data_IF_157486864311
#
_entry.id   IF_157486864311
#
_cell.length_a   1.000
_cell.length_b   1.000
_cell.length_c   1.000
_cell.angle_alpha   90.00
_cell.angle_beta   90.00
_cell.angle_gamma   90.00
#
_symmetry.space_group_name_H-M   'P 1'
#
loop_
_entity.id
_entity.type
_entity.pdbx_description
1 polymer ?
#
# COMPACT_ATOMS: atom_id res chain seq x y z
N UNK A 1 -11.59 -12.31 32.76
CA UNK A 1 -9.57 -12.76 32.98
C UNK A 1 -8.90 -12.45 31.98
N UNK A 2 -7.32 -12.12 32.37
CA UNK A 2 -6.47 -11.55 31.42
C UNK A 2 -6.85 -12.87 30.16
N UNK A 3 -6.59 -12.71 28.42
CA UNK A 3 -6.54 -12.93 27.31
C UNK A 3 -5.43 -13.12 27.29
N UNK A 4 -4.01 -14.26 26.77
CA UNK A 4 -2.57 -13.84 26.80
C UNK A 4 -2.52 -15.53 25.54
N UNK A 5 -3.42 -15.97 24.36
CA UNK A 5 -2.68 -16.36 23.84
C UNK A 5 -1.40 -16.37 23.05
N UNK A 6 -0.16 -17.22 22.80
CA UNK A 6 0.72 -17.12 22.12
C UNK A 6 0.99 -16.60 21.11
N UNK A 7 2.08 -15.97 20.32
CA UNK A 7 1.98 -15.46 18.98
C UNK A 7 2.47 -17.00 18.24
N UNK A 8 1.54 -17.25 17.02
CA UNK A 8 1.71 -18.07 15.96
C UNK A 8 2.33 -17.33 14.86
N UNK A 9 3.56 -18.02 14.70
CA UNK A 9 4.30 -17.83 13.46
C UNK A 9 3.56 -18.12 12.21
N UNK A 10 3.11 -16.90 10.84
CA UNK A 10 3.04 -17.49 10.48
C UNK A 10 3.39 -17.49 8.93
N UNK A 11 3.13 -18.72 8.45
CA UNK A 11 3.95 -19.68 6.91
C UNK A 11 3.48 -18.28 6.23
N UNK A 12 5.08 -18.02 5.65
CA UNK A 12 4.70 -17.35 4.18
C UNK A 12 4.08 -17.35 3.53
N UNK A 13 3.31 -16.03 2.45
CA UNK A 13 2.32 -16.90 1.18
C UNK A 13 0.63 -16.55 1.89
N UNK A 14 -0.17 -16.98 0.97
CA UNK A 14 -1.67 -17.01 1.05
C UNK A 14 -2.35 -18.51 1.83
N UNK A 15 -1.25 -19.44 2.41
CA UNK A 15 -1.32 -20.31 3.48
C UNK A 15 -1.50 -19.83 4.53
N UNK A 16 -0.79 -18.67 4.91
CA UNK A 16 -0.84 -17.96 5.94
C UNK A 16 -1.62 -17.30 6.71
N UNK A 17 -2.64 -16.77 5.74
CA UNK A 17 -4.00 -16.21 5.63
C UNK A 17 -4.73 -17.03 6.44
N UNK A 18 -5.29 -18.12 5.45
CA UNK A 18 -5.95 -19.01 5.81
C UNK A 18 -5.49 -19.50 7.33
N UNK A 19 -4.46 -20.41 7.73
CA UNK A 19 -3.96 -20.67 8.86
C UNK A 19 -4.57 -19.53 9.82
N UNK A 20 -4.15 -18.53 9.60
CA UNK A 20 -4.38 -17.14 10.55
C UNK A 20 -6.05 -17.25 10.87
N UNK A 21 -6.72 -16.92 9.74
CA UNK A 21 -8.21 -16.90 10.02
C UNK A 21 -8.64 -18.40 10.69
N UNK A 22 -8.08 -19.53 10.41
CA UNK A 22 -8.63 -21.04 10.97
C UNK A 22 -8.56 -20.81 12.80
N UNK A 23 -7.00 -19.81 13.18
CA UNK A 23 -6.47 -20.09 14.39
C UNK A 23 -7.28 -18.94 15.12
N UNK A 24 -7.70 -17.98 14.44
CA UNK A 24 -8.69 -17.04 15.28
C UNK A 24 -9.88 -17.26 15.87
N UNK A 25 -10.59 -18.15 14.52
CA UNK A 25 -11.59 -18.54 14.75
C UNK A 25 -11.73 -19.40 16.13
N UNK A 26 -10.86 -20.38 15.88
CA UNK A 26 -11.34 -21.58 17.22
C UNK A 26 -10.82 -20.81 18.35
N UNK A 27 -9.43 -20.01 18.49
CA UNK A 27 -9.70 -19.66 19.53
C UNK A 27 -10.92 -18.63 20.43
N UNK A 28 -11.55 -18.07 19.64
CA UNK A 28 -12.58 -17.22 19.38
C UNK A 28 -13.83 -18.20 20.26
N UNK A 29 -13.60 -19.40 19.56
CA UNK A 29 -14.72 -20.45 20.25
C UNK A 29 -14.46 -21.03 20.94
N UNK A 30 -12.99 -21.19 21.51
CA UNK A 30 -12.58 -21.18 23.11
C UNK A 30 -12.50 -20.31 23.83
N UNK A 31 -12.75 -18.91 23.88
CA UNK A 31 -12.81 -18.30 24.81
C UNK A 31 -14.28 -18.06 24.69
N UNK A 32 -15.45 -18.34 24.00
CA UNK A 32 -17.19 -18.91 24.25
C UNK A 32 -17.11 -17.26 23.71
N UNK A 33 -16.83 -16.99 22.56
CA UNK A 33 -17.56 -15.78 21.67
C UNK A 33 -17.34 -15.97 20.37
N UNK A 34 -18.26 -16.77 19.87
CA UNK A 34 -18.28 -17.18 18.59
C UNK A 34 -19.02 -16.51 17.35
N UNK A 35 -19.62 -15.40 17.92
CA UNK A 35 -20.70 -14.52 17.32
C UNK A 35 -19.45 -13.05 16.39
N UNK A 36 -18.15 -13.14 17.26
CA UNK A 36 -17.12 -11.98 16.66
C UNK A 36 -16.06 -12.96 15.55
N UNK A 37 -16.51 -14.18 15.60
CA UNK A 37 -15.67 -14.90 14.14
C UNK A 37 -15.98 -14.13 12.86
N UNK A 38 -16.76 -13.29 12.29
CA UNK A 38 -16.80 -13.11 11.40
C UNK A 38 -16.24 -11.80 11.27
N UNK A 39 -16.41 -10.74 11.73
CA UNK A 39 -15.37 -9.17 12.17
C UNK A 39 -14.16 -9.96 11.92
N UNK A 40 -13.76 -10.59 12.53
CA UNK A 40 -11.99 -10.75 13.41
C UNK A 40 -11.78 -11.32 12.41
N UNK A 41 -12.41 -12.77 11.45
CA UNK A 41 -12.08 -13.08 10.30
C UNK A 41 -11.75 -12.18 8.74
N UNK A 42 -12.56 -11.13 8.75
CA UNK A 42 -12.22 -10.25 8.04
C UNK A 42 -11.33 -9.22 7.75
N UNK A 43 -10.94 -9.13 9.51
CA UNK A 43 -10.33 -7.75 9.65
C UNK A 43 -8.81 -8.68 9.66
N UNK A 44 -8.44 -10.13 10.03
CA UNK A 44 -7.61 -10.89 9.95
C UNK A 44 -6.95 -10.96 9.03
N UNK A 45 -7.66 -11.56 7.90
CA UNK A 45 -7.45 -11.58 6.61
C UNK A 45 -6.97 -10.26 5.87
N UNK A 46 -7.59 -9.17 6.37
CA UNK A 46 -6.64 -7.55 5.66
C UNK A 46 -5.50 -7.29 6.57
N UNK A 47 -5.48 -7.91 7.25
CA UNK A 47 -3.87 -7.07 8.37
C UNK A 47 -2.98 -8.12 7.69
N UNK A 48 -3.12 -9.59 7.57
CA UNK A 48 -2.37 -10.40 6.97
C UNK A 48 -1.69 -10.14 5.99
N UNK A 49 -2.97 -9.95 5.07
CA UNK A 49 -2.28 -9.59 3.78
C UNK A 49 -1.56 -8.37 3.49
N UNK A 50 -1.96 -7.15 3.97
CA UNK A 50 -1.10 -6.41 4.83
C UNK A 50 -0.12 -6.67 4.90
N UNK A 51 0.14 -7.30 6.14
CA UNK A 51 1.57 -7.76 6.15
C UNK A 51 2.32 -8.51 5.51
N UNK A 52 1.57 -9.33 4.68
CA UNK A 52 2.53 -10.49 3.50
C UNK A 52 3.08 -9.34 2.01
N UNK A 53 2.19 -7.92 2.02
CA UNK A 53 2.56 -7.17 1.06
C UNK A 53 3.95 -6.20 1.63
N UNK A 54 4.10 -5.70 2.92
CA UNK A 54 4.82 -4.79 3.17
C UNK A 54 5.11 -5.25 4.83
N UNK A 55 5.41 -5.96 4.80
CA UNK A 55 5.93 -6.73 6.34
C UNK A 55 7.21 -6.98 5.87
N UNK A 56 8.18 -7.00 7.35
CA UNK A 56 9.42 -7.40 7.40
C UNK A 56 9.67 -9.05 8.06
N UNK A 57 9.51 -10.37 7.36
CA UNK A 57 9.82 -11.40 8.27
C UNK A 57 10.24 -11.40 9.44
N UNK A 58 10.33 -12.03 10.72
CA UNK A 58 8.84 -13.00 10.60
C UNK A 58 7.57 -12.51 10.95
N UNK A 59 6.21 -12.74 10.63
CA UNK A 59 4.62 -12.16 10.64
C UNK A 59 4.32 -13.42 11.45
N UNK A 60 3.87 -12.96 12.59
CA UNK A 60 3.06 -13.75 13.62
C UNK A 60 2.12 -13.38 13.88
N UNK A 61 0.80 -13.86 14.53
CA UNK A 61 -0.35 -13.24 15.14
C UNK A 61 -0.66 -14.17 16.72
N UNK A 62 -1.20 -12.84 17.51
CA UNK A 62 -1.58 -13.41 18.39
C UNK A 62 -2.52 -12.46 18.80
N UNK A 63 -3.14 -13.33 20.49
CA UNK A 63 -4.42 -12.80 21.16
C UNK A 63 -4.21 -12.20 22.45
N UNK A 64 -4.88 -11.19 22.43
CA UNK A 64 -4.80 -10.50 23.74
C UNK A 64 -6.04 -9.91 24.25
N UNK A 65 -5.58 -9.26 25.56
CA UNK A 65 -7.11 -8.43 26.01
C UNK A 65 -7.66 -9.62 26.90
N UNK A 66 -9.26 -9.42 27.08
CA UNK A 66 -10.29 -10.03 28.01
C UNK A 66 -11.09 -10.75 26.92
N UNK A 67 -11.89 -11.72 27.84
CA UNK A 67 -13.36 -12.27 27.08
C UNK A 67 -14.04 -11.16 26.74
N UNK A 68 -14.22 -10.42 27.17
CA UNK A 68 -15.50 -9.36 26.48
C UNK A 68 -14.73 -8.50 25.35
N UNK A 69 -13.41 -8.04 25.61
CA UNK A 69 -12.57 -7.43 24.11
C UNK A 69 -10.75 -8.19 24.12
N UNK A 70 -11.42 -8.92 22.86
CA UNK A 70 -10.42 -9.98 22.61
C UNK A 70 -9.62 -9.15 21.52
N UNK A 71 -8.22 -8.95 21.69
CA UNK A 71 -7.41 -7.85 21.20
C UNK A 71 -7.17 -8.96 19.54
N UNK A 72 -7.06 -9.41 19.38
CA UNK A 72 -6.34 -10.01 17.65
C UNK A 72 -4.99 -8.60 17.27
N UNK A 73 -3.92 -9.36 17.06
CA UNK A 73 -2.57 -8.85 16.71
C UNK A 73 -1.61 -9.40 16.01
N UNK A 74 -1.49 -8.81 15.02
CA UNK A 74 -0.10 -8.99 13.74
C UNK A 74 0.66 -8.42 13.77
N UNK A 75 1.76 -9.10 14.28
CA UNK A 75 3.66 -8.34 14.56
C UNK A 75 3.99 -9.06 13.29
N UNK A 76 5.55 -8.00 12.80
CA UNK A 76 5.90 -7.70 11.82
C UNK A 76 7.10 -7.17 12.40
N UNK A 77 8.29 -7.32 11.44
CA UNK A 77 9.72 -7.03 12.00
C UNK A 77 9.33 -5.40 11.38
N UNK A 78 9.30 -4.96 10.14
CA UNK A 78 8.71 -3.57 9.70
C UNK A 78 8.66 -2.65 10.73
N UNK A 79 9.20 -1.35 10.83
CA UNK A 79 9.34 0.06 11.58
C UNK A 79 8.35 0.82 10.54
N UNK A 80 7.65 0.61 9.40
CA UNK A 80 7.00 1.66 8.69
C UNK A 80 5.86 1.80 9.10
N UNK A 81 5.20 2.84 9.50
CA UNK A 81 3.95 2.73 10.08
C UNK A 81 3.00 2.46 8.50
N UNK A 82 1.53 1.81 9.38
CA UNK A 82 0.47 1.21 8.11
C UNK A 82 0.04 2.42 8.07
N UNK A 83 -0.52 2.62 6.49
CA UNK A 83 -1.42 3.97 6.30
C UNK A 83 -2.60 4.06 6.58
N UNK A 84 -2.78 5.12 7.36
CA UNK A 84 -4.18 4.76 8.02
C UNK A 84 -5.70 5.71 6.87
N UNK A 85 -6.23 4.87 7.25
CA UNK A 85 -7.93 4.86 5.92
C UNK A 85 -8.02 6.44 6.69
N UNK A 86 -8.62 7.28 6.00
CA UNK A 86 -9.24 8.69 6.42
C UNK A 86 -11.06 8.96 6.07
N UNK A 87 -11.27 8.73 7.51
CA UNK A 87 -12.78 8.52 7.76
C UNK A 87 -13.53 9.63 7.59
N UNK A 88 -13.20 11.07 7.86
CA UNK A 88 -13.53 12.25 7.08
C UNK A 88 -14.07 12.66 5.77
N UNK A 89 -13.27 11.85 4.77
CA UNK A 89 -13.84 11.76 3.20
C UNK A 89 -14.96 11.02 2.90
N UNK A 90 -15.89 11.35 2.02
CA UNK A 90 -17.30 10.59 1.48
C UNK A 90 -16.96 9.37 1.41
N UNK A 91 -17.65 7.96 1.24
CA UNK A 91 -17.10 6.19 1.36
C UNK A 91 -16.45 6.19 -0.33
N UNK A 92 -16.84 7.15 -1.45
CA UNK A 92 -16.66 7.45 -2.42
C UNK A 92 -15.46 7.56 -2.79
N UNK A 93 -15.30 8.73 -2.08
CA UNK A 93 -13.98 8.68 -2.22
C UNK A 93 -12.01 8.24 -1.40
N UNK A 94 -13.04 7.22 0.12
CA UNK A 94 -11.90 6.70 0.20
C UNK A 94 -11.34 5.38 -0.11
N UNK A 95 -12.19 5.50 -1.33
CA UNK A 95 -11.67 3.88 -2.58
C UNK A 95 -10.56 4.77 -3.38
N UNK A 96 -10.53 6.45 -3.26
CA UNK A 96 -9.50 6.45 -4.12
C UNK A 96 -8.03 6.34 -2.95
N UNK A 97 -8.11 6.54 -1.55
CA UNK A 97 -6.61 6.27 -0.94
C UNK A 97 -6.48 4.84 -0.97
N UNK A 98 -5.81 3.82 -1.60
CA UNK A 98 -5.53 2.49 -1.50
C UNK A 98 -3.90 2.61 -1.05
N UNK A 99 -4.14 2.82 0.22
CA UNK A 99 -3.85 2.32 1.33
C UNK A 99 -4.51 2.10 2.82
N UNK A 100 -5.85 2.82 2.79
CA UNK A 100 -6.76 2.65 3.39
C UNK A 100 -7.75 1.40 3.76
N UNK A 101 -8.13 1.24 2.81
CA UNK A 101 -9.27 0.45 2.62
C UNK A 101 -9.34 -1.13 3.16
N UNK A 102 -8.20 -1.58 3.13
CA UNK A 102 -8.17 -2.84 4.11
C UNK A 102 -8.40 -2.95 5.60
N UNK A 103 -7.55 -1.70 5.92
CA UNK A 103 -7.81 -0.94 7.34
C UNK A 103 -9.33 0.34 7.47
N UNK A 104 -9.94 0.16 6.42
CA UNK A 104 -11.15 1.04 6.87
C UNK A 104 -12.26 -0.57 6.54
N UNK A 105 -12.13 -1.75 6.18
CA UNK A 105 -12.59 -2.38 6.52
C UNK A 105 -12.78 -3.06 7.52
N UNK A 106 -11.60 -2.95 8.29
CA UNK A 106 -11.02 -3.30 9.64
C UNK A 106 -11.69 -2.28 10.74
N UNK A 107 -11.66 -0.78 10.51
CA UNK A 107 -12.34 -0.17 10.71
C UNK A 107 -13.59 0.21 10.99
N UNK A 108 -14.31 -0.61 10.03
CA UNK A 108 -16.05 -0.78 10.15
C UNK A 108 -16.28 -1.97 10.68
N UNK A 109 -15.85 -2.74 10.91
CA UNK A 109 -16.13 -4.29 11.42
C UNK A 109 -15.26 -4.34 13.03
N UNK A 110 -14.26 -3.31 13.40
CA UNK A 110 -13.65 -3.80 14.80
C UNK A 110 -13.98 -2.02 15.49
N UNK A 111 -14.31 -2.55 16.88
CA UNK A 111 -14.58 -1.65 18.01
C UNK A 111 -13.78 -1.09 17.96
N UNK A 112 -12.27 -1.37 17.97
CA UNK A 112 -11.26 -0.46 17.77
C UNK A 112 -10.04 -1.51 17.64
N UNK A 113 -9.04 -0.63 16.54
CA UNK A 113 -8.02 -0.52 16.02
C UNK A 113 -6.88 0.24 15.90
N UNK A 114 -6.08 -0.28 15.92
CA UNK A 114 -4.37 0.56 16.20
C UNK A 114 -3.33 -0.03 14.91
N UNK A 115 -2.34 0.33 15.34
CA UNK A 115 -0.77 -0.23 15.33
C UNK A 115 0.31 0.69 16.61
N UNK A 116 0.81 -0.37 16.83
CA UNK A 116 2.13 0.11 17.58
C UNK A 116 3.19 -0.36 16.87
N UNK A 117 3.76 0.85 16.97
CA UNK A 117 5.27 0.33 16.76
C UNK A 117 6.60 1.19 18.05
N UNK A 118 7.56 0.16 17.82
CA UNK A 118 8.56 -0.24 18.87
C UNK A 118 9.87 -0.37 17.79
N UNK A 119 11.10 -0.65 18.18
CA UNK A 119 12.33 -0.83 18.26
C UNK A 119 12.42 -1.88 16.98
N UNK A 120 11.70 -2.92 17.35
CA UNK A 120 11.82 -4.13 17.03
C UNK A 120 11.12 -5.12 15.99
N UNK A 121 9.76 -3.82 15.32
CA UNK A 121 9.13 -3.63 14.62
C UNK A 121 7.63 -3.13 14.90
N UNK A 122 6.81 -3.54 14.37
CA UNK A 122 5.67 -2.94 14.33
C UNK A 122 4.26 -4.37 14.87
N UNK A 123 3.23 -4.05 15.38
CA UNK A 123 2.60 -4.78 15.92
C UNK A 123 0.95 -3.92 15.59
N UNK A 124 0.57 -4.25 14.24
CA UNK A 124 -1.46 -3.98 13.60
C UNK A 124 -2.28 -4.52 14.42
N UNK A 125 -3.14 -4.18 15.35
CA UNK A 125 -3.97 -4.92 15.82
C UNK A 125 -5.40 -4.53 16.11
N UNK A 126 -6.43 -5.22 16.40
CA UNK A 126 -7.69 -4.76 15.96
C UNK A 126 -8.69 -5.32 17.51
N UNK A 127 -9.97 -4.96 17.63
CA UNK A 127 -11.49 -5.59 18.33
C UNK A 127 -12.30 -6.03 17.74
N UNK A 128 -12.46 -7.55 17.52
CA UNK A 128 -13.57 -7.42 16.56
C UNK A 128 -15.00 -7.12 17.21
N UNK A 129 -16.05 -6.74 16.79
CA UNK A 129 -17.27 -6.13 17.22
C UNK A 129 -18.41 -7.29 16.78
N UNK A 130 -19.56 -7.20 17.18
CA UNK A 130 -20.86 -8.35 16.40
C UNK A 130 -21.08 -7.48 15.46
N UNK A 131 -21.78 -5.80 15.83
CA UNK A 131 -22.42 -5.24 14.78
C UNK A 131 -21.34 -4.47 13.70
N UNK A 132 -21.62 -4.26 12.36
CA UNK A 132 -20.99 -3.57 11.25
C UNK A 132 -20.93 -1.98 11.86
N UNK A 133 -20.28 -1.44 11.77
CA UNK A 133 -20.61 0.31 11.70
C UNK A 133 -21.29 0.55 10.54
N UNK A 134 -22.48 1.48 10.67
CA UNK A 134 -22.94 1.90 9.38
C UNK A 134 -22.93 3.08 8.88
N UNK A 135 -21.05 3.34 9.39
CA UNK A 135 -20.81 4.64 9.26
C UNK A 135 -19.27 4.31 8.50
N UNK A 136 -18.47 5.74 8.75
CA UNK A 136 -17.04 5.20 7.85
C UNK A 136 -16.15 4.25 9.09
N UNK A 137 -16.50 3.80 10.23
CA UNK A 137 -15.99 3.17 10.98
C UNK A 137 -15.14 3.75 11.98
N UNK A 138 -14.44 3.12 12.97
CA UNK A 138 -13.69 3.59 13.77
C UNK A 138 -12.30 4.49 13.88
N UNK A 139 -11.51 5.55 14.40
CA UNK A 139 -10.08 6.13 13.86
C UNK A 139 -9.34 5.32 14.65
N UNK A 140 -8.34 4.87 13.59
CA UNK A 140 -6.85 3.96 13.92
C UNK A 140 -6.09 5.13 14.89
N UNK A 141 -5.50 3.96 15.75
CA UNK A 141 -4.75 4.87 16.92
C UNK A 141 -3.19 4.40 16.36
N UNK A 142 -2.72 5.34 16.30
CA UNK A 142 -0.87 4.91 16.02
C UNK A 142 -0.50 5.18 17.42
N UNK A 143 -0.05 4.44 17.79
CA UNK A 143 1.09 4.59 19.13
C UNK A 143 2.66 4.15 18.93
N UNK A 144 3.50 5.04 18.65
CA UNK A 144 4.86 5.05 18.78
C UNK A 144 5.74 4.79 20.50
N UNK A 145 6.48 4.26 20.90
CA UNK A 145 7.35 3.82 22.00
C UNK A 145 8.38 4.46 22.08
N UNK A 146 8.64 4.62 20.96
CA UNK A 146 9.98 5.71 20.82
C UNK A 146 10.04 6.44 19.60
N UNK A 147 10.15 7.85 19.31
CA UNK A 147 9.52 8.27 18.28
C UNK A 147 10.57 7.88 17.10
N UNK A 148 10.16 7.37 15.84
CA UNK A 148 10.66 6.74 15.02
C UNK A 148 11.67 8.08 14.68
N UNK A 149 12.82 7.76 15.20
CA UNK A 149 13.99 9.16 14.61
C UNK A 149 13.72 8.68 13.05
N UNK A 150 13.69 9.90 12.39
CA UNK A 150 13.62 9.87 11.19
C UNK A 150 14.89 9.64 10.82
N UNK A 151 15.38 8.56 10.62
CA UNK A 151 16.59 8.78 9.99
C UNK A 151 16.69 9.34 9.07
N UNK A 152 18.01 10.81 8.99
CA UNK A 152 18.11 11.74 8.17
C UNK A 152 17.93 10.97 6.71
N UNK A 153 17.24 11.34 5.71
CA UNK A 153 17.48 10.24 4.30
C UNK A 153 18.41 9.84 3.64
N UNK A 154 18.92 9.02 3.18
CA UNK A 154 20.41 8.79 3.61
C UNK A 154 21.34 9.59 2.39
N UNK A 155 22.28 9.82 3.08
CA UNK A 155 22.60 11.05 1.85
C UNK A 155 22.88 10.76 0.94
N UNK A 156 22.03 12.02 -0.13
CA UNK A 156 22.15 11.86 -1.73
C UNK A 156 23.54 12.16 -2.01
N UNK A 157 23.75 11.17 -2.85
CA UNK A 157 25.26 11.15 -3.35
C UNK A 157 24.64 11.44 -5.03
N UNK A 158 25.71 12.31 -5.06
CA UNK A 158 25.49 13.11 -6.66
C UNK A 158 23.58 13.48 -6.47
N UNK A 159 23.46 14.32 -5.61
CA UNK A 159 22.17 14.66 -5.77
C UNK A 159 21.71 15.81 -7.01
N UNK A 160 20.27 15.48 -7.29
CA UNK A 160 19.84 16.30 -8.81
C UNK A 160 18.32 16.77 -8.32
N UNK A 161 18.25 17.87 -7.97
CA UNK A 161 16.57 18.21 -7.86
C UNK A 161 15.83 18.13 -9.24
N UNK A 162 14.95 17.59 -9.19
CA UNK A 162 13.69 17.26 -9.93
C UNK A 162 12.07 17.78 -10.07
N UNK A 163 11.93 18.90 -10.93
CA UNK A 163 10.29 19.48 -10.50
C UNK A 163 9.52 19.29 -11.80
N UNK A 164 8.57 17.95 -11.00
CA UNK A 164 7.29 18.03 -11.22
C UNK A 164 6.27 19.61 -11.38
N UNK A 165 6.14 19.93 -12.31
CA UNK A 165 5.54 21.12 -13.00
C UNK A 165 3.86 20.67 -13.45
N UNK A 166 2.76 21.13 -12.69
CA UNK A 166 1.53 21.03 -13.02
C UNK A 166 1.14 20.06 -11.92
N UNK A 167 1.99 19.27 -11.56
CA UNK A 167 1.52 18.21 -11.11
C UNK A 167 -0.58 18.06 -10.60
N UNK A 168 -0.87 16.46 -11.36
CA UNK A 168 -2.20 17.09 -11.28
C UNK A 168 -2.75 15.96 -10.13
N UNK A 169 -3.07 16.85 -8.93
CA UNK A 169 -3.18 15.70 -7.29
C UNK A 169 -4.46 14.72 -7.88
N UNK A 170 -5.89 14.91 -8.61
CA UNK A 170 -6.18 13.49 -8.72
C UNK A 170 -6.02 12.73 -9.67
N UNK A 171 -5.06 12.73 -10.83
CA UNK A 171 -4.89 11.69 -11.44
C UNK A 171 -3.16 11.08 -10.91
N UNK A 172 -2.87 11.98 -10.23
CA UNK A 172 -1.66 11.72 -9.38
C UNK A 172 -2.17 10.23 -7.80
N UNK A 173 -3.34 10.72 -7.46
CA UNK A 173 -4.40 10.41 -6.40
C UNK A 173 -4.70 8.54 -7.28
N UNK A 174 -5.68 8.25 -8.29
CA UNK A 174 -5.81 7.78 -9.32
C UNK A 174 -4.76 6.75 -9.86
N UNK A 175 -3.58 7.27 -10.02
CA UNK A 175 -2.11 6.62 -10.33
C UNK A 175 -1.31 5.92 -8.95
N UNK A 176 -1.56 6.40 -8.20
CA UNK A 176 -0.89 5.73 -6.70
C UNK A 176 -1.83 4.07 -6.51
N UNK A 177 -2.90 4.49 -7.21
CA UNK A 177 -4.37 3.13 -6.81
C UNK A 177 -3.78 1.92 -7.60
N UNK A 178 -4.16 2.48 -8.71
CA UNK A 178 -3.38 1.54 -9.74
C UNK A 178 -2.32 0.97 -9.93
N UNK A 179 -0.84 1.46 -9.02
CA UNK A 179 0.13 0.88 -9.48
C UNK A 179 -0.10 -0.18 -7.57
N UNK A 180 -0.78 0.13 -6.46
CA UNK A 180 -0.76 -0.44 -5.02
C UNK A 180 -1.74 -1.70 -6.10
N UNK A 181 -2.87 -2.01 -6.63
CA UNK A 181 -3.34 -2.89 -7.01
C UNK A 181 -2.50 -3.70 -8.02
N UNK A 182 -2.02 -3.58 -8.54
CA UNK A 182 -1.11 -4.23 -9.69
C UNK A 182 0.30 -4.58 -8.92
N UNK A 183 0.56 -3.94 -7.77
CA UNK A 183 1.22 -4.61 -6.72
C UNK A 183 1.07 -5.73 -5.93
N UNK A 184 -0.40 -5.45 -5.84
CA UNK A 184 -0.83 -6.59 -4.41
C UNK A 184 -1.57 -7.66 -5.11
N UNK A 185 -1.60 -8.17 -6.40
CA UNK A 185 -1.94 -8.93 -7.27
C UNK A 185 -1.01 -9.72 -8.11
N UNK A 186 0.00 -8.77 -8.65
CA UNK A 186 1.71 -9.67 -8.51
C UNK A 186 1.81 -10.22 -7.82
N UNK A 187 2.38 -9.90 -6.59
CA UNK A 187 2.59 -10.72 -5.33
C UNK A 187 1.34 -11.85 -5.08
N UNK A 188 0.56 -12.06 -5.14
CA UNK A 188 -0.63 -12.47 -4.73
C UNK A 188 -0.26 -13.92 -5.35
N UNK A 189 0.11 -13.64 -6.73
CA UNK A 189 0.23 -14.52 -8.08
C UNK A 189 1.52 -14.81 -7.40
N UNK A 190 2.85 -14.02 -7.60
CA UNK A 190 4.20 -14.75 -6.78
C UNK A 190 3.81 -16.05 -5.74
N UNK A 191 3.57 -15.43 -4.73
CA UNK A 191 3.19 -15.94 -3.40
C UNK A 191 2.53 -17.64 -3.74
N UNK A 192 1.73 -17.08 -4.80
CA UNK A 192 0.36 -18.09 -4.62
C UNK A 192 0.69 -19.44 -5.58
N UNK A 193 1.49 -18.90 -6.83
CA UNK A 193 1.46 -19.88 -8.35
C UNK A 193 3.07 -19.00 -8.82
N UNK A 194 4.12 -19.58 -7.96
CA UNK A 194 5.47 -18.73 -8.63
C UNK A 194 5.91 -19.72 -10.10
N UNK A 195 5.76 -21.11 -9.99
CA UNK A 195 5.82 -21.87 -10.96
C UNK A 195 5.20 -21.51 -12.58
N UNK A 196 3.54 -21.20 -12.19
CA UNK A 196 3.24 -20.41 -13.00
C UNK A 196 2.68 -19.41 -13.87
N UNK A 197 3.50 -18.52 -12.91
CA UNK A 197 3.72 -17.17 -13.38
C UNK A 197 4.65 -16.27 -12.68
N UNK A 198 6.08 -16.93 -13.54
CA UNK A 198 7.37 -16.35 -13.30
C UNK A 198 7.72 -14.96 -13.45
N UNK A 199 7.06 -14.35 -14.24
CA UNK A 199 6.63 -12.80 -14.42
C UNK A 199 6.31 -12.38 -13.83
N UNK A 200 5.18 -12.70 -12.82
CA UNK A 200 4.51 -11.67 -11.54
C UNK A 200 5.57 -11.70 -10.57
N UNK A 201 6.84 -13.07 -10.51
CA UNK A 201 7.72 -13.15 -9.84
C UNK A 201 8.73 -12.27 -9.34
N UNK A 202 9.10 -11.97 -10.63
CA UNK A 202 9.92 -10.72 -11.46
C UNK A 202 9.61 -9.58 -10.96
N UNK A 203 8.58 -9.53 -11.76
CA UNK A 203 8.00 -8.08 -11.34
C UNK A 203 7.50 -7.54 -9.96
N UNK A 204 7.21 -8.46 -9.64
CA UNK A 204 7.17 -7.93 -7.68
C UNK A 204 8.32 -8.07 -6.62
N UNK A 205 9.24 -8.77 -7.20
CA UNK A 205 10.85 -8.38 -6.52
C UNK A 205 10.86 -7.10 -7.12
N UNK A 206 10.97 -6.49 -8.34
CA UNK A 206 11.52 -4.82 -8.77
C UNK A 206 10.94 -4.08 -8.34
N UNK A 207 9.14 -4.32 -7.92
CA UNK A 207 8.52 -3.34 -7.40
C UNK A 207 9.19 -3.37 -5.84
N UNK A 208 9.70 -4.38 -4.99
CA UNK A 208 9.96 -4.34 -3.98
C UNK A 208 11.06 -3.26 -3.69
N UNK A 209 11.87 -3.69 -4.87
CA UNK A 209 13.38 -2.82 -5.17
C UNK A 209 13.29 -1.51 -5.11
N UNK A 210 12.44 -1.08 -6.20
CA UNK A 210 11.84 -0.16 -6.14
C UNK A 210 11.45 1.12 -5.16
N UNK A 211 10.31 -0.14 -4.19
CA UNK A 211 9.77 0.41 -3.20
C UNK A 211 11.31 1.51 -2.30
N UNK A 212 11.79 0.74 -1.65
CA UNK A 212 12.70 0.79 -0.81
C UNK A 212 13.36 2.58 -1.07
N UNK A 213 13.77 2.82 -2.45
CA UNK A 213 14.67 3.77 -2.58
C UNK A 213 13.77 4.85 -3.13
N UNK A 214 12.44 4.65 -3.72
CA UNK A 214 11.86 5.65 -4.55
C UNK A 214 10.61 6.15 -3.65
N UNK A 215 9.87 5.38 -3.53
CA UNK A 215 8.45 5.92 -2.64
C UNK A 215 8.68 6.70 -1.22
N UNK A 216 10.10 6.23 -0.68
CA UNK A 216 10.29 6.71 0.10
C UNK A 216 10.79 8.56 0.60
N UNK A 217 11.16 8.84 -1.31
CA UNK A 217 12.17 10.19 -1.45
C UNK A 217 10.66 11.15 -2.10
N UNK A 218 9.68 9.97 -2.72
CA UNK A 218 8.31 10.77 -2.58
C UNK A 218 7.44 11.20 -1.47
N UNK A 219 7.77 10.35 -0.32
CA UNK A 219 7.39 11.16 1.08
C UNK A 219 7.39 12.21 1.01
N UNK A 220 7.39 13.48 0.11
CA UNK A 220 7.52 15.07 0.27
C UNK A 220 6.63 15.34 1.41
N UNK A 221 6.87 16.21 2.61
CA UNK A 221 4.99 16.51 3.29
C UNK A 221 4.38 16.87 2.65
N UNK A 222 4.93 18.00 1.51
CA UNK A 222 4.35 18.75 0.40
C UNK A 222 3.24 17.88 -0.45
N UNK A 223 3.77 16.93 -0.74
CA UNK A 223 2.80 16.49 -1.27
C UNK A 223 1.84 15.51 -0.57
N UNK A 224 2.21 15.48 0.48
CA UNK A 224 1.26 14.62 1.80
C UNK A 224 0.43 15.67 1.91
N UNK A 225 0.76 16.79 2.25
CA UNK A 225 -0.49 17.64 2.97
C UNK A 225 -1.12 18.15 1.68
N UNK A 226 -0.80 18.21 0.05
CA UNK A 226 -0.90 18.79 -0.61
C UNK A 226 -2.82 17.41 -1.10
N UNK A 227 -2.27 15.94 -1.21
CA UNK A 227 -3.18 15.22 -1.21
C UNK A 227 -4.11 15.51 -0.34
N UNK A 228 -4.33 15.84 1.02
CA UNK A 228 -5.09 16.02 2.15
C UNK A 228 -5.98 17.38 1.66
N UNK A 229 -5.61 17.97 0.92
CA UNK A 229 -6.30 19.42 0.71
C UNK A 229 -6.76 19.28 -0.66
N UNK A 230 -8.17 19.55 -0.91
CA UNK A 230 -8.70 20.09 -2.55
C UNK A 230 -7.99 20.62 -3.45
N UNK A 231 -6.64 20.45 -3.85
CA UNK A 231 -5.98 21.07 -4.49
C UNK A 231 -6.16 20.54 -5.85
N UNK A 232 -5.94 20.99 -6.87
CA UNK A 232 -6.08 20.39 -7.81
C UNK A 232 -5.02 19.93 -8.64
N UNK A 233 -4.10 21.19 -8.35
CA UNK A 233 -2.40 20.95 -8.48
C UNK A 233 -1.69 21.26 -8.05
N UNK A 234 -0.19 20.72 -7.93
CA UNK A 234 1.03 21.56 -7.61
C UNK A 234 1.99 21.29 -7.94
N UNK A 235 3.30 22.56 -8.00
CA UNK A 235 4.05 22.24 -8.30
C UNK A 235 5.49 21.48 -7.24
N UNK A 236 5.71 20.12 -7.35
CA UNK A 236 6.49 19.63 -6.69
C UNK A 236 8.06 19.28 -6.66
N UNK A 237 9.16 19.60 -6.42
CA UNK A 237 10.12 19.69 -6.46
C UNK A 237 10.90 18.93 -5.32
N UNK A 238 11.77 17.20 -6.21
CA UNK A 238 12.36 16.47 -5.15
C UNK A 238 13.58 15.90 -5.39
N UNK A 239 14.41 15.70 -4.84
CA UNK A 239 15.93 15.72 -4.76
C UNK A 239 16.14 13.82 -4.95
N UNK A 240 17.00 14.04 -5.89
CA UNK A 240 17.24 12.30 -6.08
C UNK A 240 18.56 11.91 -6.23
N UNK A 241 19.34 11.01 -6.26
CA UNK A 241 20.46 10.34 -6.79
C UNK A 241 20.48 10.85 -8.79
N UNK A 242 21.62 10.93 -9.27
CA UNK A 242 21.79 11.21 -10.62
C UNK A 242 21.33 9.68 -11.43
N UNK A 243 21.99 8.84 -10.45
CA UNK A 243 21.57 7.38 -10.98
C UNK A 243 20.13 6.92 -10.91
N UNK A 244 19.36 7.28 -10.18
CA UNK A 244 18.21 7.64 -9.97
C UNK A 244 17.13 7.55 -11.79
N UNK A 245 17.37 8.52 -12.79
CA UNK A 245 17.31 8.20 -14.49
C UNK A 245 17.45 6.78 -14.94
N UNK A 246 18.56 6.34 -14.91
CA UNK A 246 18.66 4.82 -15.32
C UNK A 246 17.66 3.73 -14.19
N UNK A 247 16.90 4.27 -13.27
CA UNK A 247 15.82 3.08 -12.45
C UNK A 247 14.74 3.51 -12.91
N UNK A 248 14.63 4.81 -13.28
CA UNK A 248 13.22 4.94 -13.81
C UNK A 248 12.93 4.94 -15.16
N UNK A 249 14.03 5.23 -16.28
CA UNK A 249 14.16 4.20 -17.64
C UNK A 249 13.54 2.52 -17.70
N UNK A 250 14.20 2.03 -16.56
CA UNK A 250 13.64 0.41 -16.05
C UNK A 250 12.23 0.22 -15.66
N UNK A 251 11.85 1.56 -15.01
CA UNK A 251 10.80 1.10 -14.41
C UNK A 251 9.24 1.17 -15.56
N UNK A 252 9.96 2.08 -16.23
CA UNK A 252 8.79 2.56 -17.35
C UNK A 252 8.60 0.93 -18.28
N UNK A 253 10.15 0.55 -18.84
CA UNK A 253 9.96 -0.57 -19.27
C UNK A 253 9.01 -1.62 -18.93
N UNK A 254 9.45 -1.60 -17.09
CA UNK A 254 8.21 -2.90 -16.61
C UNK A 254 7.22 -2.61 -15.85
N UNK A 255 6.74 -1.48 -16.48
CA UNK A 255 5.41 -1.05 -16.46
C UNK A 255 4.70 -1.42 -17.92
N UNK A 256 5.45 -1.15 -18.76
CA UNK A 256 4.64 -1.73 -20.45
C UNK A 256 4.65 -3.16 -20.11
N UNK A 257 5.91 -4.22 -19.84
CA UNK A 257 5.48 -5.34 -19.54
C UNK A 257 4.59 -5.81 -18.45
N UNK A 258 3.82 -5.08 -17.33
CA UNK A 258 3.41 -5.79 -16.52
C UNK A 258 1.80 -5.47 -17.05
N UNK A 259 1.64 -4.23 -18.08
CA UNK A 259 0.63 -4.55 -18.82
C UNK A 259 0.69 -5.19 -19.76
N UNK A 260 1.63 -5.44 -20.36
CA UNK A 260 1.52 -6.92 -22.16
C UNK A 260 0.39 -8.00 -20.96
N UNK A 261 1.10 -8.05 -19.60
CA UNK A 261 0.46 -9.43 -19.04
C UNK A 261 -0.44 -9.40 -18.35
N UNK A 262 -1.03 -7.96 -17.59
CA UNK A 262 -2.33 -7.89 -17.19
C UNK A 262 -3.27 -8.34 -18.38
N UNK A 263 -3.04 -7.63 -20.23
CA UNK A 263 -3.77 -7.87 -21.01
C UNK A 263 -3.64 -9.45 -21.74
N UNK A 264 -2.75 -9.79 -21.34
CA UNK A 264 -2.76 -11.75 -21.75
C UNK A 264 -3.09 -12.43 -20.79
N UNK A 265 -2.67 -12.65 -19.24
CA UNK A 265 -3.46 -13.36 -18.40
C UNK A 265 -5.37 -12.48 -17.92
N UNK A 266 -5.46 -11.55 -18.19
CA UNK A 266 -6.89 -11.39 -17.27
C UNK A 266 -6.73 -11.32 -15.88
N UNK A 267 -5.89 -10.45 -15.42
CA UNK A 267 -5.63 -10.35 -14.24
C UNK A 267 -7.20 -9.59 -13.63
N UNK A 268 -7.44 -9.48 -12.86
CA UNK A 268 -8.56 -8.56 -12.04
C UNK A 268 -8.14 -6.96 -11.93
N UNK A 269 -6.78 -6.67 -11.92
CA UNK A 269 -6.10 -5.35 -12.02
C UNK A 269 -6.55 -4.60 -13.21
N UNK A 270 -7.35 -4.12 -13.12
CA UNK A 270 -7.29 -2.87 -14.24
C UNK A 270 -6.32 -2.93 -15.14
N UNK A 271 -6.98 -2.63 -16.40
CA UNK A 271 -5.46 -2.38 -17.50
C UNK A 271 -5.66 -0.53 -17.40
N UNK A 272 -4.86 0.00 -17.76
CA UNK A 272 -4.27 1.47 -17.14
C UNK A 272 -4.92 2.01 -18.36
N UNK A 273 -5.67 3.57 -18.14
CA UNK A 273 -6.59 4.54 -18.57
C UNK A 273 -5.36 4.93 -19.61
N UNK A 274 -5.98 5.35 -20.85
CA UNK A 274 -5.12 6.21 -21.64
C UNK A 274 -4.21 7.63 -20.88
N UNK A 275 -4.99 7.73 -19.76
CA UNK A 275 -4.87 9.30 -19.48
C UNK A 275 -3.42 8.70 -18.31
N UNK A 276 -4.11 7.28 -17.35
CA UNK A 276 -2.53 6.88 -17.00
C UNK A 276 -1.40 6.80 -17.31
N UNK A 277 -1.41 6.44 -18.66
CA UNK A 277 -0.39 5.89 -19.18
C UNK A 277 0.18 7.56 -19.80
N UNK A 278 -0.34 8.14 -20.30
CA UNK A 278 -0.07 9.80 -20.31
C UNK A 278 0.65 10.05 -19.16
N UNK A 279 -0.06 9.99 -17.90
CA UNK A 279 0.60 10.79 -16.87
C UNK A 279 1.85 9.93 -16.24
N UNK A 280 1.47 8.96 -16.37
CA UNK A 280 3.03 8.21 -15.75
C UNK A 280 4.30 8.26 -17.23
N UNK A 281 4.09 8.18 -18.17
CA UNK A 281 4.96 8.62 -19.15
C UNK A 281 5.79 9.87 -18.75
N UNK A 282 5.20 10.94 -18.27
CA UNK A 282 5.06 12.26 -18.26
C UNK A 282 6.00 12.17 -16.54
N UNK A 283 5.49 11.65 -16.17
CA UNK A 283 6.19 11.63 -14.67
C UNK A 283 7.46 11.65 -14.37
N UNK A 284 7.47 9.74 -14.95
CA UNK A 284 8.63 9.06 -14.81
C UNK A 284 9.63 9.32 -15.46
N UNK A 285 8.81 10.16 -16.68
CA UNK A 285 9.96 10.45 -17.99
C UNK A 285 11.01 12.24 -17.85
N UNK A 286 10.16 12.90 -16.53
CA UNK A 286 10.59 14.05 -16.02
C UNK A 286 11.73 13.75 -15.20
N UNK A 287 12.10 12.21 -14.39
CA UNK A 287 13.14 12.13 -13.56
C UNK A 287 14.41 11.46 -14.49
N UNK A 288 13.67 10.95 -16.07
CA UNK A 288 14.67 10.44 -16.43
C UNK A 288 15.60 12.03 -17.68
N UNK A 289 14.13 12.57 -17.58
CA UNK A 289 15.36 14.29 -18.41
C UNK A 289 15.76 14.74 -17.61
N UNK A 290 15.41 15.24 -16.53
CA UNK A 290 16.12 15.93 -15.83
C UNK A 290 17.42 15.67 -15.20
N UNK A 291 17.50 14.42 -14.52
CA UNK A 291 18.51 13.55 -14.23
C UNK A 291 19.78 13.50 -15.00
N UNK A 292 19.42 13.66 -16.67
CA UNK A 292 20.45 14.52 -18.00
C UNK A 292 20.45 16.00 -17.72
N UNK A 293 20.09 16.06 -17.13
CA UNK A 293 20.23 17.98 -17.45
C UNK A 293 19.33 18.86 -18.20
N UNK A 294 18.04 17.99 -18.43
CA UNK A 294 16.72 19.02 -19.09
C UNK A 294 16.12 19.78 -18.25
N UNK A 295 15.90 20.84 -18.65
CA UNK A 295 15.04 21.55 -18.44
C UNK A 295 13.53 20.98 -18.07
N UNK A 296 13.01 21.18 -16.57
CA UNK A 296 11.45 20.68 -16.25
C UNK A 296 10.32 20.94 -17.33
N UNK A 297 9.39 20.28 -18.03
CA UNK A 297 7.80 20.39 -18.65
C UNK A 297 7.22 20.15 -17.78
N UNK A 298 6.06 21.20 -17.55
CA UNK A 298 4.77 21.40 -17.08
C UNK A 298 3.67 19.91 -17.72
N UNK A 299 2.96 19.40 -16.96
CA UNK A 299 1.87 18.67 -17.17
C UNK A 299 1.14 18.82 -18.05
N UNK A 300 0.88 18.49 -19.48
CA UNK A 300 -0.16 19.00 -20.20
C UNK A 300 -0.85 17.63 -20.69
N UNK A 301 -2.08 17.60 -20.24
CA UNK A 301 -3.18 16.40 -20.60
C UNK A 301 -2.95 16.17 -22.16
N UNK A 302 -2.76 14.64 -22.59
CA UNK A 302 -3.40 14.93 -24.26
C UNK A 302 -5.13 15.48 -24.74
N UNK A 303 -3.90 16.33 -26.02
CA UNK A 303 -5.41 17.25 -26.55
C UNK A 303 -6.40 15.91 -27.01
N UNK A 304 -7.67 16.32 -27.49
CA UNK A 304 -7.84 15.32 -28.01
C UNK A 304 -8.36 14.76 -29.25
N UNK A 305 -7.16 15.55 -30.01
CA UNK A 305 -6.70 14.39 -30.57
C UNK A 305 -6.20 13.40 -30.95
N UNK A 306 -4.97 13.63 -29.90
CA UNK A 306 -4.44 11.98 -29.98
C UNK A 306 -4.89 11.01 -29.37
N UNK A 307 -6.31 11.40 -28.75
CA UNK A 307 -6.70 10.05 -27.70
C UNK A 307 -7.62 9.39 -29.49
N UNK A 308 -7.83 9.48 -30.57
CA UNK A 308 -8.16 8.79 -31.50
C UNK A 308 -6.94 7.86 -32.15
N UNK A 309 -5.59 7.85 -32.12
CA UNK A 309 -4.61 7.26 -32.47
C UNK A 309 -4.30 5.56 -31.59
N UNK A 310 -5.00 5.68 -30.46
CA UNK A 310 -4.63 4.56 -29.66
C UNK A 310 -5.09 3.50 -29.53
N UNK A 311 -6.77 3.74 -29.71
CA UNK A 311 -7.78 2.60 -30.05
C UNK A 311 -7.77 1.97 -31.26
N UNK A 312 -6.86 1.37 -31.90
CA UNK A 312 -6.94 0.85 -33.08
C UNK A 312 -5.39 0.29 -33.19
N UNK A 313 -4.83 -0.30 -32.42
CA UNK A 313 -3.48 -2.02 -32.93
C UNK A 313 -3.78 -2.66 -31.62
#
# INVERSE_FOLDING_TARGET
MPLNRPAQALTPGPRGVSDARRWVSQVLTEIDRPELIESASISVSEVITNALLHAQNPVSVRLRGTRDFPRVEVRDGSREPPALPNLEEDPEDDLLLTFGRGLSIVARVSSAWGAEIDEEGKTVWFVPQVELADGPGVQGLITESVPLQREDPPEVVDPVEVTLVGLPLPVMKANRMHLRELRRELRLLALGHESTYPLAASLSRFFTELDHTFWRGLRDETLASALLEDDDEIDLTITVPRRSGEEFHRFIELLELADAFCRQERLLTLERTPEQIDFQTWMFGEFVRQTRGAAPLRWQPPGPAERRHQSVS
#
